data_IF_597502382826
#
_entry.id   IF_597502382826
#
_cell.length_a   1.000
_cell.length_b   1.000
_cell.length_c   1.000
_cell.angle_alpha   90.00
_cell.angle_beta   90.00
_cell.angle_gamma   90.00
#
_symmetry.space_group_name_H-M   'P 1'
#
loop_
_entity.id
_entity.type
_entity.pdbx_description
1 polymer ?
#
# COMPACT_ATOMS: atom_id res chain seq x y z
N UNK A 1 -21.67 -23.73 -23.15
CA UNK A 1 -21.72 -23.56 -21.38
C UNK A 1 -20.51 -22.30 -21.18
N UNK A 2 -20.96 -21.65 -20.38
CA UNK A 2 -20.71 -20.25 -19.89
C UNK A 2 -19.58 -20.89 -18.97
N UNK A 3 -18.47 -20.26 -19.24
CA UNK A 3 -17.12 -20.33 -18.85
C UNK A 3 -17.28 -19.22 -17.48
N UNK A 4 -17.19 -20.27 -16.57
CA UNK A 4 -17.41 -19.71 -15.06
C UNK A 4 -15.66 -18.73 -14.92
N UNK A 5 -16.39 -17.20 -15.20
CA UNK A 5 -15.05 -16.22 -15.13
C UNK A 5 -14.69 -16.64 -13.55
N UNK A 6 -13.48 -17.37 -13.73
CA UNK A 6 -12.14 -17.39 -12.22
C UNK A 6 -12.28 -15.35 -11.73
N UNK A 7 -12.07 -15.37 -10.49
CA UNK A 7 -11.56 -13.90 -10.40
C UNK A 7 -10.11 -14.19 -10.53
N UNK A 8 -9.97 -12.58 -10.64
CA UNK A 8 -8.19 -12.17 -10.32
C UNK A 8 -8.40 -11.22 -9.65
N UNK A 9 -7.21 -10.57 -9.43
CA UNK A 9 -6.56 -9.04 -9.05
C UNK A 9 -6.27 -8.12 -10.17
N UNK A 10 -6.33 -6.74 -9.76
CA UNK A 10 -6.00 -5.39 -10.29
C UNK A 10 -5.30 -5.06 -8.53
N UNK A 11 -3.68 -4.80 -8.70
CA UNK A 11 -2.96 -4.51 -7.76
C UNK A 11 -1.80 -3.07 -8.02
N UNK A 12 -2.27 -2.51 -6.38
CA UNK A 12 -0.94 -1.65 -6.31
C UNK A 12 0.15 -1.87 -5.91
N UNK A 13 1.20 -1.85 -6.62
CA UNK A 13 2.92 -2.53 -6.14
C UNK A 13 3.39 -0.89 -5.60
N UNK A 14 4.19 -0.83 -4.66
CA UNK A 14 5.35 0.12 -4.58
C UNK A 14 6.68 -0.53 -4.27
N UNK A 15 7.57 0.40 -4.92
CA UNK A 15 9.17 -0.38 -4.54
C UNK A 15 10.50 0.48 -3.82
N UNK A 16 10.54 0.30 -2.41
CA UNK A 16 11.85 0.88 -1.62
C UNK A 16 12.82 1.77 -2.58
N UNK A 17 13.21 0.65 -3.63
CA UNK A 17 14.13 1.77 -4.72
C UNK A 17 13.62 2.68 -5.31
N UNK A 18 12.98 2.84 -5.17
CA UNK A 18 11.78 4.38 -6.90
C UNK A 18 11.24 5.03 -5.45
N UNK A 19 10.58 6.33 -6.56
CA UNK A 19 10.52 7.58 -5.62
C UNK A 19 9.32 7.12 -5.28
N UNK A 20 8.75 7.42 -3.86
CA UNK A 20 7.65 7.58 -3.04
C UNK A 20 6.60 7.47 -3.71
N UNK A 21 6.24 8.68 -4.51
CA UNK A 21 5.46 8.81 -5.40
C UNK A 21 5.34 8.03 -7.08
N UNK A 22 6.20 6.95 -7.01
CA UNK A 22 5.84 6.24 -7.82
C UNK A 22 5.15 4.31 -7.33
N UNK A 23 4.21 4.49 -8.06
CA UNK A 23 3.03 3.28 -8.20
C UNK A 23 3.12 2.46 -9.30
N UNK A 24 3.44 0.87 -9.42
CA UNK A 24 3.01 -0.15 -10.68
C UNK A 24 1.68 -0.22 -10.46
N UNK A 25 0.67 -0.33 -11.08
CA UNK A 25 -0.68 -1.02 -11.38
C UNK A 25 -0.53 -1.51 -12.55
N UNK A 26 -0.97 -2.85 -12.36
CA UNK A 26 -1.13 -4.05 -12.77
C UNK A 26 -2.01 -4.84 -12.68
N UNK A 27 -2.41 -6.61 -13.47
CA UNK A 27 -3.17 -7.56 -12.90
C UNK A 27 -2.67 -8.44 -13.38
N UNK A 28 -3.18 -9.92 -12.28
CA UNK A 28 -3.12 -11.22 -12.46
C UNK A 28 -4.23 -11.72 -12.44
N UNK A 29 -4.14 -12.64 -13.20
CA UNK A 29 -5.31 -13.65 -12.58
C UNK A 29 -4.48 -15.22 -11.60
N UNK A 30 -3.81 -14.96 -10.87
CA UNK A 30 -2.76 -15.50 -9.78
C UNK A 30 -2.91 -15.11 -8.84
N UNK A 31 -2.64 -15.02 -7.42
CA UNK A 31 -2.65 -14.62 -5.84
C UNK A 31 -1.58 -13.41 -6.42
N UNK A 32 -1.49 -12.39 -5.68
CA UNK A 32 -0.58 -11.28 -5.99
C UNK A 32 0.73 -11.16 -5.58
N UNK A 33 0.97 -11.72 -3.95
CA UNK A 33 2.34 -12.71 -3.37
C UNK A 33 3.09 -13.30 -4.46
N UNK A 34 2.22 -13.74 -5.37
CA UNK A 34 3.09 -14.74 -6.83
C UNK A 34 3.85 -14.02 -7.42
N UNK A 35 2.84 -13.33 -8.31
CA UNK A 35 2.81 -11.94 -8.98
C UNK A 35 4.43 -11.13 -8.41
N UNK A 36 4.27 -10.51 -7.54
CA UNK A 36 5.31 -9.38 -7.01
C UNK A 36 6.32 -9.89 -6.51
N UNK A 37 7.03 -11.65 -6.84
CA UNK A 37 7.57 -12.27 -6.63
C UNK A 37 8.41 -12.39 -7.88
N UNK A 38 7.52 -12.47 -9.27
CA UNK A 38 8.05 -12.78 -10.27
C UNK A 38 8.59 -11.49 -11.04
N UNK A 39 8.29 -10.31 -10.28
CA UNK A 39 8.66 -9.00 -11.06
C UNK A 39 10.02 -8.49 -10.08
N UNK A 40 10.54 -9.65 -9.12
CA UNK A 40 11.20 -9.41 -8.71
C UNK A 40 12.57 -10.10 -9.12
N UNK A 41 13.40 -8.86 -9.98
CA UNK A 41 14.39 -9.86 -10.94
C UNK A 41 15.85 -8.46 -10.94
N UNK A 42 16.83 -9.27 -11.58
CA UNK A 42 18.24 -8.41 -11.41
C UNK A 42 18.19 -6.75 -11.63
N UNK A 43 17.28 -6.36 -12.18
CA UNK A 43 16.71 -5.17 -12.93
C UNK A 43 16.14 -4.19 -11.98
N UNK A 44 15.64 -4.79 -10.53
CA UNK A 44 15.32 -3.92 -9.58
C UNK A 44 15.93 -4.26 -8.23
N UNK A 45 16.87 -3.21 -7.70
CA UNK A 45 17.31 -3.60 -6.57
C UNK A 45 16.75 -3.99 -5.26
N UNK A 46 15.45 -3.81 -4.79
CA UNK A 46 14.99 -4.41 -3.81
C UNK A 46 13.26 -4.74 -4.33
N UNK A 47 12.56 -5.35 -3.67
CA UNK A 47 11.35 -6.40 -4.35
C UNK A 47 10.19 -5.29 -4.06
N UNK A 48 9.40 -5.55 -5.04
CA UNK A 48 8.36 -4.91 -4.72
C UNK A 48 7.57 -5.35 -3.84
N UNK A 49 7.06 -4.30 -3.03
CA UNK A 49 5.67 -4.56 -1.77
C UNK A 49 4.54 -4.30 -2.51
N UNK A 50 3.37 -5.28 -1.75
CA UNK A 50 2.30 -5.27 -2.14
C UNK A 50 1.21 -3.86 -1.39
N UNK A 51 0.61 -3.14 -2.03
CA UNK A 51 0.09 -1.53 -1.41
C UNK A 51 -1.05 -1.70 -0.99
N UNK A 52 -2.10 -2.75 -2.12
CA UNK A 52 -3.61 -2.83 -2.23
C UNK A 52 -3.91 -3.76 -3.31
N UNK A 53 -4.92 -4.65 -3.04
CA UNK A 53 -5.27 -5.43 -4.33
C UNK A 53 -7.03 -5.38 -4.30
N UNK A 54 -7.74 -4.94 -5.50
CA UNK A 54 -8.91 -5.73 -5.48
C UNK A 54 -8.91 -6.56 -6.26
N UNK A 55 -10.00 -7.66 -5.75
CA UNK A 55 -10.12 -9.08 -6.30
C UNK A 55 -11.65 -9.08 -7.07
N UNK A 56 -11.45 -9.36 -8.26
CA UNK A 56 -12.68 -9.12 -8.68
C UNK A 56 -12.36 -10.40 -10.47
N UNK A 57 -14.17 -10.96 -10.65
CA UNK A 57 -14.17 -11.15 -12.30
C UNK A 57 -13.75 -10.56 -13.15
N UNK A 58 -14.21 -9.24 -13.01
CA UNK A 58 -14.00 -8.14 -13.97
C UNK A 58 -12.53 -7.78 -13.90
N UNK A 59 -11.63 -8.34 -13.24
CA UNK A 59 -10.27 -7.31 -13.09
C UNK A 59 -9.53 -7.18 -14.68
N UNK A 60 -9.92 -7.46 -15.32
CA UNK A 60 -9.57 -7.08 -16.81
C UNK A 60 -9.77 -5.10 -17.17
N UNK A 61 -11.13 -6.01 -17.12
CA UNK A 61 -12.21 -3.98 -17.20
C UNK A 61 -11.88 -3.19 -16.04
N UNK A 62 -11.53 -3.68 -15.05
CA UNK A 62 -10.82 -2.75 -13.59
C UNK A 62 -10.01 -2.27 -13.89
N UNK A 63 -8.72 -3.01 -14.47
CA UNK A 63 -7.47 -2.81 -14.41
C UNK A 63 -7.24 -1.28 -15.87
N UNK A 64 -8.32 -2.05 -16.82
CA UNK A 64 -8.39 -1.09 -17.86
C UNK A 64 -8.61 0.34 -17.28
N UNK A 65 -9.57 0.54 -16.57
CA UNK A 65 -10.42 1.65 -15.96
C UNK A 65 -9.73 2.35 -15.26
N UNK A 66 -9.02 1.74 -14.42
CA UNK A 66 -8.14 2.42 -13.94
C UNK A 66 -6.59 3.23 -14.27
N UNK A 67 -6.55 2.74 -15.20
CA UNK A 67 -5.57 3.49 -16.06
C UNK A 67 -5.85 4.73 -17.23
N UNK A 68 -6.76 4.03 -17.82
CA UNK A 68 -8.17 5.30 -18.15
C UNK A 68 -8.08 6.45 -17.24
N UNK A 69 -8.57 6.37 -15.99
CA UNK A 69 -9.04 7.33 -15.11
C UNK A 69 -7.37 8.26 -14.62
N UNK A 70 -6.61 7.58 -14.39
CA UNK A 70 -5.40 7.99 -13.98
C UNK A 70 -4.76 8.96 -15.23
N UNK A 71 -4.54 8.23 -15.96
CA UNK A 71 -4.60 9.05 -17.67
C UNK A 71 -5.11 9.98 -17.96
N UNK A 72 -6.55 10.42 -17.55
CA UNK A 72 -7.16 11.12 -17.76
C UNK A 72 -7.13 12.32 -17.35
N UNK A 73 -7.05 12.40 -15.83
CA UNK A 73 -7.09 12.87 -14.60
C UNK A 73 -5.40 14.13 -14.62
N UNK A 74 -4.10 13.23 -15.61
CA UNK A 74 -2.87 14.15 -15.35
C UNK A 74 -2.05 12.97 -15.86
N UNK A 75 -1.10 14.00 -16.50
CA UNK A 75 0.54 13.22 -17.92
C UNK A 75 1.33 12.35 -16.16
N UNK A 76 0.22 11.61 -15.28
CA UNK A 76 0.29 10.50 -14.15
C UNK A 76 1.61 9.35 -14.63
N UNK A 77 1.07 9.23 -16.27
CA UNK A 77 1.94 7.66 -16.54
C UNK A 77 3.15 7.99 -16.90
N UNK A 78 4.42 7.40 -16.40
CA UNK A 78 5.87 7.22 -16.38
C UNK A 78 6.45 7.15 -17.86
N UNK A 79 5.47 6.27 -18.64
CA UNK A 79 5.91 5.97 -20.24
C UNK A 79 4.51 4.68 -20.42
N UNK A 80 4.02 5.42 -21.99
CA UNK A 80 2.45 5.10 -22.18
C UNK A 80 2.56 3.38 -22.44
N UNK A 81 3.83 2.72 -22.43
CA UNK A 81 3.61 0.86 -22.91
C UNK A 81 4.60 0.42 -21.61
N UNK A 82 4.25 1.48 -20.14
CA UNK A 82 4.51 0.46 -19.05
C UNK A 82 3.30 0.76 -17.55
N UNK A 83 3.44 -0.06 -17.05
CA UNK A 83 2.51 -0.08 -15.80
C UNK A 83 2.75 0.73 -14.99
N UNK A 84 3.63 1.65 -15.03
CA UNK A 84 4.32 2.61 -13.58
C UNK A 84 3.27 4.01 -13.90
N UNK A 85 3.63 4.71 -12.67
CA UNK A 85 2.38 5.76 -12.45
C UNK A 85 2.93 6.64 -11.37
N UNK A 86 3.26 8.20 -11.68
CA UNK A 86 3.44 8.89 -10.84
C UNK A 86 2.73 9.55 -9.95
N UNK A 87 2.00 8.87 -9.34
CA UNK A 87 0.74 8.92 -8.32
C UNK A 87 1.57 8.38 -6.92
N UNK A 88 1.02 8.99 -6.19
CA UNK A 88 1.06 8.81 -4.42
C UNK A 88 -0.46 7.18 -4.19
N UNK A 89 0.81 6.77 -3.50
CA UNK A 89 0.24 5.46 -3.31
C UNK A 89 -1.01 5.47 -2.63
N UNK A 90 -1.64 6.13 -1.96
CA UNK A 90 -2.90 6.70 -1.18
C UNK A 90 -3.67 7.31 -1.82
N UNK A 91 -3.02 8.01 -3.03
CA UNK A 91 -4.37 8.49 -3.97
C UNK A 91 -4.95 7.67 -5.29
N UNK A 92 -3.79 6.47 -5.26
CA UNK A 92 -4.25 5.08 -5.87
C UNK A 92 -5.24 4.99 -5.66
N UNK A 93 -4.84 4.28 -4.31
CA UNK A 93 -5.93 3.47 -3.28
C UNK A 93 -7.22 4.07 -3.34
N UNK A 94 -7.97 5.52 -3.41
CA UNK A 94 -8.63 6.07 -3.34
C UNK A 94 -9.58 5.79 -4.77
N UNK A 95 -8.81 5.93 -5.23
CA UNK A 95 -9.21 5.48 -6.80
C UNK A 95 -10.03 4.25 -7.41
N UNK A 96 -8.64 3.24 -6.20
CA UNK A 96 -9.64 1.92 -6.13
C UNK A 96 -10.67 1.64 -5.53
N UNK A 97 -10.74 2.49 -4.37
CA UNK A 97 -12.24 2.71 -3.12
C UNK A 97 -13.10 3.21 -3.88
N UNK A 98 -12.71 4.19 -5.25
CA UNK A 98 -14.36 4.66 -6.14
C UNK A 98 -14.65 3.54 -6.78
N UNK A 99 -13.94 3.32 -8.31
CA UNK A 99 -14.34 2.28 -8.89
C UNK A 99 -14.86 0.86 -8.06
N UNK A 100 -14.45 0.32 -6.95
CA UNK A 100 -14.82 -0.78 -6.38
C UNK A 100 -16.52 -0.90 -5.91
N UNK A 101 -16.65 0.16 -5.39
CA UNK A 101 -18.17 1.01 -5.08
C UNK A 101 -19.23 0.47 -6.40
N UNK A 102 -18.47 0.80 -7.41
CA UNK A 102 -19.06 0.52 -9.02
C UNK A 102 -19.43 -1.00 -9.34
N UNK A 103 -18.67 -2.12 -9.07
CA UNK A 103 -18.75 -3.52 -8.76
C UNK A 103 -18.95 -4.02 -7.57
N UNK A 104 -20.33 -5.22 -8.03
CA UNK A 104 -20.71 -6.12 -7.31
C UNK A 104 -19.63 -6.81 -6.33
N UNK A 105 -19.00 -7.54 -7.06
CA UNK A 105 -17.62 -8.30 -6.63
C UNK A 105 -16.31 -8.15 -6.15
N UNK A 106 -16.27 -6.76 -6.20
CA UNK A 106 -15.07 -6.38 -6.27
C UNK A 106 -14.58 -5.99 -4.25
N UNK A 107 -13.26 -6.94 -4.01
CA UNK A 107 -13.34 -6.97 -3.14
C UNK A 107 -11.99 -5.92 -2.74
N UNK A 108 -11.59 -4.98 -2.07
CA UNK A 108 -10.47 -4.37 -1.90
C UNK A 108 -9.58 -4.53 -0.68
N UNK A 109 -8.24 -5.55 -0.34
CA UNK A 109 -7.30 -5.72 0.33
C UNK A 109 -6.38 -5.14 0.26
N UNK A 110 -6.45 -4.17 1.84
CA UNK A 110 -5.18 -3.12 1.94
C UNK A 110 -3.80 -3.94 2.42
N UNK A 111 -2.63 -3.79 2.25
CA UNK A 111 -1.59 -4.47 2.74
C UNK A 111 -0.14 -3.83 3.87
N UNK A 112 -0.07 -3.96 4.59
CA UNK A 112 1.35 -3.66 5.28
C UNK A 112 2.04 -4.19 5.40
N UNK A 113 3.60 -4.72 5.06
CA UNK A 113 4.06 -5.18 4.92
C UNK A 113 4.21 -6.32 4.50
N UNK A 114 3.53 -6.69 2.80
CA UNK A 114 3.35 -7.56 2.25
C UNK A 114 2.35 -8.33 3.39
N UNK A 115 1.62 -7.91 4.36
CA UNK A 115 0.27 -9.05 4.99
C UNK A 115 -0.78 -7.86 4.59
N UNK A 116 -1.97 -8.61 4.75
CA UNK A 116 -3.00 -8.08 4.17
C UNK A 116 -3.45 -7.73 5.68
N UNK A 117 -4.24 -6.38 5.55
CA UNK A 117 -4.60 -5.89 6.65
C UNK A 117 -6.56 -6.13 6.91
N UNK A 118 -6.30 -6.87 7.35
CA UNK A 118 -8.10 -7.00 7.70
C UNK A 118 -8.85 -6.27 8.16
N UNK A 119 -9.79 -5.64 7.39
CA UNK A 119 -10.42 -4.72 7.47
C UNK A 119 -11.94 -5.68 7.24
N UNK A 120 -12.17 -5.86 8.42
CA UNK A 120 -13.63 -6.51 8.56
C UNK A 120 -13.96 -5.38 8.82
N UNK A 121 -14.94 -4.70 7.48
CA UNK A 121 -16.11 -3.89 7.01
C UNK A 121 -17.19 -4.63 7.55
N UNK A 122 -17.78 -4.84 8.43
CA UNK A 122 -19.04 -5.27 8.67
C UNK A 122 -19.13 -5.49 10.33
N UNK A 123 -20.23 -4.36 10.89
CA UNK A 123 -20.67 -4.50 12.32
C UNK A 123 -19.24 -4.17 13.48
N UNK A 124 -19.92 -2.93 13.72
CA UNK A 124 -19.04 -2.40 15.27
C UNK A 124 -19.29 -3.34 16.17
N UNK A 125 -18.42 -3.98 16.50
CA UNK A 125 -18.52 -4.78 17.41
C UNK A 125 -17.28 -4.46 18.56
N UNK A 126 -17.21 -3.49 19.38
CA UNK A 126 -15.42 -3.33 20.27
C UNK A 126 -15.66 -4.70 21.14
N UNK A 127 -14.42 -5.64 20.86
CA UNK A 127 -14.00 -6.68 21.14
C UNK A 127 -12.31 -6.36 20.72
N UNK A 128 -12.15 -6.11 22.61
CA UNK A 128 -10.56 -5.79 22.85
C UNK A 128 -9.81 -7.11 22.53
N UNK A 129 -9.33 -7.52 21.32
CA UNK A 129 -8.37 -8.28 20.53
C UNK A 129 -7.23 -8.21 20.87
N UNK A 130 -6.60 -8.68 22.15
CA UNK A 130 -5.28 -8.67 22.60
C UNK A 130 -4.15 -8.86 21.15
N UNK A 131 -4.13 -7.45 20.79
CA UNK A 131 -2.56 -7.71 19.60
C UNK A 131 -1.49 -7.62 20.41
N UNK A 132 -0.84 -9.01 20.36
CA UNK A 132 0.27 -9.69 21.31
C UNK A 132 1.49 -8.86 20.99
N UNK A 133 1.79 -7.85 20.18
CA UNK A 133 2.82 -7.71 19.57
C UNK A 133 2.86 -5.93 19.75
N UNK A 134 2.42 -5.16 20.57
CA UNK A 134 2.58 -3.90 20.79
C UNK A 134 3.47 -3.64 21.57
N UNK A 135 4.57 -3.30 21.55
CA UNK A 135 5.64 -3.08 22.19
C UNK A 135 5.23 -1.23 22.94
N UNK A 136 5.08 -1.40 24.19
CA UNK A 136 4.39 -0.79 25.24
C UNK A 136 5.91 -0.12 26.02
N UNK A 137 6.66 -0.47 25.98
CA UNK A 137 7.95 -0.08 26.65
C UNK A 137 8.05 1.34 26.40
N UNK A 138 8.11 1.86 28.00
CA UNK A 138 8.14 3.71 27.81
C UNK A 138 9.40 3.57 28.26
N UNK A 139 10.36 4.77 27.18
CA UNK A 139 11.58 4.94 27.41
C UNK A 139 11.92 6.31 27.91
N UNK A 140 12.74 6.59 28.88
CA UNK A 140 12.81 8.27 29.55
C UNK A 140 14.41 8.10 28.86
N UNK A 141 14.48 10.13 28.35
CA UNK A 141 15.58 10.56 27.88
C UNK A 141 15.93 11.36 28.72
N UNK A 142 16.88 11.28 29.31
CA UNK A 142 18.29 11.72 30.63
C UNK A 142 17.00 11.90 31.90
N UNK A 143 16.26 11.17 32.37
CA UNK A 143 15.38 11.04 33.47
C UNK A 143 14.11 12.23 33.34
N UNK A 144 14.25 12.84 31.93
CA UNK A 144 12.85 13.55 31.42
C UNK A 144 11.93 12.78 30.52
N UNK A 145 10.53 12.97 31.32
CA UNK A 145 10.00 12.43 30.05
C UNK A 145 9.35 10.39 30.13
N UNK A 146 8.26 10.32 29.38
CA UNK A 146 7.73 9.36 29.12
C UNK A 146 7.60 9.04 28.10
N UNK A 147 8.54 8.04 27.24
CA UNK A 147 8.12 8.22 25.57
C UNK A 147 7.93 6.58 25.08
N UNK A 148 6.65 6.54 23.99
CA UNK A 148 7.24 5.71 23.43
C UNK A 148 7.73 5.55 22.30
N UNK A 149 8.43 4.84 21.88
CA UNK A 149 9.47 4.40 20.80
C UNK A 149 9.92 4.88 19.66
N UNK A 150 8.81 5.73 18.87
CA UNK A 150 8.59 6.78 18.26
C UNK A 150 9.03 7.76 17.96
N UNK A 151 7.64 8.45 19.53
CA UNK A 151 8.75 10.07 20.23
C UNK A 151 9.80 9.94 21.00
N UNK A 152 10.40 8.80 21.18
CA UNK A 152 11.95 8.92 21.68
C UNK A 152 12.93 9.16 20.63
N UNK A 153 12.64 8.57 19.32
CA UNK A 153 13.40 8.96 18.68
C UNK A 153 13.49 10.45 17.54
N UNK A 154 12.16 11.08 17.75
CA UNK A 154 11.84 12.50 17.65
C UNK A 154 12.78 13.35 18.89
N UNK A 155 12.30 13.30 20.03
CA UNK A 155 12.90 14.19 21.03
C UNK A 155 14.55 13.66 21.52
N UNK A 156 15.21 12.51 20.74
CA UNK A 156 16.68 12.41 20.61
C UNK A 156 17.16 13.61 19.71
N UNK A 157 16.34 13.89 18.50
CA UNK A 157 16.84 14.55 17.10
C UNK A 157 16.47 15.95 17.76
N UNK A 158 15.33 16.06 18.64
CA UNK A 158 15.15 17.76 19.09
C UNK A 158 16.55 17.79 19.99
N UNK A 159 16.82 17.18 20.65
CA UNK A 159 17.83 17.24 21.75
C UNK A 159 19.14 17.33 20.86
N UNK A 160 19.82 16.90 19.95
CA UNK A 160 20.59 16.97 19.03
C UNK A 160 20.73 18.18 18.65
N UNK A 161 19.63 18.61 18.06
CA UNK A 161 19.73 20.09 17.43
C UNK A 161 19.69 20.79 18.35
N UNK A 162 19.15 20.91 19.54
CA UNK A 162 19.82 22.14 20.66
C UNK A 162 21.02 22.57 21.00
N UNK A 163 21.32 21.29 21.32
CA UNK A 163 22.56 21.08 21.76
C UNK A 163 23.73 21.45 20.72
N UNK A 164 23.10 21.42 19.41
CA UNK A 164 24.07 22.11 18.24
C UNK A 164 23.90 22.91 17.50
N UNK A 165 23.11 23.69 18.10
CA UNK A 165 22.70 25.44 17.94
C UNK A 165 23.60 26.05 18.94
N UNK A 166 24.29 25.74 19.75
CA UNK A 166 25.16 27.01 20.64
C UNK A 166 26.11 26.86 19.76
N UNK A 167 26.16 27.64 18.43
CA UNK A 167 27.58 28.63 17.93
C UNK A 167 26.69 29.96 18.02
#
# INVERSE_FOLDING_TARGET
MDKVREPGFVYILTNPSFREDWVKIGKSARPVDVRSKELDNTAVPLPFEIYATIRTIKYNEVEKLVHELIDSLTDFRIRRNREFFNVNPQRALEIFKKIALTIDDAVITEYTDNRPISNNSGSVVYQDAHNKDKDYTKYSLNGNGVFGKGKLALEVIRCYVQENQIC
#
